data_IF_020119510014
#
_entry.id   IF_020119510014
#
_cell.length_a   1.000
_cell.length_b   1.000
_cell.length_c   1.000
_cell.angle_alpha   90.00
_cell.angle_beta   90.00
_cell.angle_gamma   90.00
#
_symmetry.space_group_name_H-M   'P 1'
#
loop_
_entity.id
_entity.type
_entity.pdbx_description
1 polymer ?
#
# COMPACT_ATOMS: atom_id res chain seq x y z
N UNK A 1 -7.25 -28.64 -19.39
CA UNK A 1 -6.26 -27.85 -20.00
C UNK A 1 -6.60 -26.49 -19.98
N UNK A 2 -8.46 -26.02 -19.99
CA UNK A 2 -8.96 -24.74 -20.50
C UNK A 2 -9.25 -24.12 -19.17
N UNK A 3 -9.67 -24.70 -17.24
CA UNK A 3 -9.57 -24.48 -16.35
C UNK A 3 -8.24 -23.43 -15.92
N UNK A 4 -7.38 -24.25 -16.03
CA UNK A 4 -6.25 -23.12 -15.47
C UNK A 4 -5.29 -21.87 -16.37
N UNK A 5 -5.83 -21.62 -17.90
CA UNK A 5 -5.97 -20.17 -18.49
C UNK A 5 -6.98 -19.31 -17.85
N UNK A 6 -7.81 -19.74 -16.72
CA UNK A 6 -9.13 -18.91 -16.25
C UNK A 6 -8.32 -18.27 -15.03
N UNK A 7 -8.16 -19.31 -14.04
CA UNK A 7 -7.14 -18.59 -12.91
C UNK A 7 -5.88 -17.80 -13.30
N UNK A 8 -5.39 -18.13 -13.72
CA UNK A 8 -4.20 -17.12 -14.22
C UNK A 8 -4.77 -16.02 -14.83
N UNK A 9 -5.01 -15.83 -15.72
CA UNK A 9 -5.72 -14.53 -16.31
C UNK A 9 -6.59 -13.82 -15.00
N UNK A 10 -7.08 -14.43 -14.10
CA UNK A 10 -8.24 -13.77 -13.40
C UNK A 10 -6.48 -12.77 -11.99
N UNK A 11 -5.69 -13.69 -11.94
CA UNK A 11 -4.48 -13.29 -10.81
C UNK A 11 -3.75 -12.25 -12.06
N UNK A 12 -3.66 -12.60 -12.91
CA UNK A 12 -3.07 -11.57 -13.83
C UNK A 12 -3.97 -10.18 -13.73
N UNK A 13 -5.07 -10.34 -13.99
CA UNK A 13 -5.72 -9.16 -14.40
C UNK A 13 -6.04 -8.21 -12.75
N UNK A 14 -6.00 -9.07 -11.42
CA UNK A 14 -6.18 -8.39 -10.53
C UNK A 14 -4.82 -7.64 -9.94
N UNK A 15 -3.53 -8.29 -10.38
CA UNK A 15 -2.31 -7.59 -9.92
C UNK A 15 -2.05 -6.38 -11.06
N UNK A 16 -2.79 -6.80 -12.59
CA UNK A 16 -2.40 -5.64 -13.16
C UNK A 16 -3.22 -4.30 -12.83
N UNK A 17 -4.87 -4.24 -12.27
CA UNK A 17 -5.42 -3.25 -11.48
C UNK A 17 -5.13 -3.02 -10.40
N UNK A 18 -4.26 -3.41 -9.77
CA UNK A 18 -3.77 -2.76 -8.19
C UNK A 18 -2.45 -2.08 -8.79
N UNK A 19 -1.80 -3.02 -9.77
CA UNK A 19 -0.49 -2.32 -10.18
C UNK A 19 -0.63 -1.00 -11.20
N UNK A 20 -1.89 -0.65 -11.87
CA UNK A 20 -2.22 0.60 -12.39
C UNK A 20 -2.61 1.54 -11.62
N UNK A 21 -2.88 1.31 -9.93
CA UNK A 21 -2.92 2.34 -9.13
C UNK A 21 -1.96 2.84 -8.51
N UNK A 22 -0.76 2.23 -8.59
CA UNK A 22 0.74 2.36 -7.94
C UNK A 22 1.67 2.53 -8.93
N UNK A 23 1.56 2.28 -10.25
CA UNK A 23 2.68 2.19 -11.00
C UNK A 23 2.71 4.07 -11.61
N UNK A 24 1.48 4.99 -11.69
CA UNK A 24 1.58 6.23 -11.87
C UNK A 24 2.02 7.05 -10.52
N UNK A 25 2.37 6.31 -9.63
CA UNK A 25 2.37 7.18 -8.80
C UNK A 25 4.20 6.79 -7.81
N UNK A 26 5.10 5.90 -8.49
CA UNK A 26 6.07 5.25 -8.28
C UNK A 26 7.14 6.38 -7.98
N UNK A 27 6.87 8.33 -8.56
CA UNK A 27 7.83 8.94 -8.35
C UNK A 27 7.55 9.41 -6.90
N UNK A 28 6.48 9.41 -6.19
CA UNK A 28 5.92 9.67 -4.82
C UNK A 28 6.64 8.85 -4.33
N UNK A 29 6.75 7.49 -4.14
CA UNK A 29 7.43 6.99 -3.59
C UNK A 29 8.78 6.90 -3.07
N UNK A 30 9.16 6.97 -4.63
CA UNK A 30 10.56 7.28 -4.15
C UNK A 30 11.04 8.15 -3.93
N UNK A 31 10.45 9.95 -3.92
CA UNK A 31 10.53 10.70 -3.39
C UNK A 31 10.63 10.19 -1.75
N UNK A 32 9.57 9.77 -1.15
CA UNK A 32 9.24 9.89 0.22
C UNK A 32 10.71 8.32 0.40
N UNK A 33 10.86 7.43 -0.34
CA UNK A 33 12.28 6.86 0.17
C UNK A 33 13.21 7.76 0.57
N UNK A 34 13.67 8.52 -0.68
CA UNK A 34 14.51 9.32 -0.36
C UNK A 34 14.53 10.10 0.60
N UNK A 35 13.95 11.15 1.44
CA UNK A 35 13.85 11.29 2.30
C UNK A 35 13.96 11.21 3.84
N UNK A 36 13.17 9.90 3.55
CA UNK A 36 13.34 8.90 4.57
C UNK A 36 14.49 8.44 4.70
N UNK A 37 15.41 8.24 3.74
CA UNK A 37 16.40 7.74 3.66
C UNK A 37 17.48 8.36 4.16
N UNK A 38 17.21 9.85 4.02
CA UNK A 38 18.41 10.93 4.01
C UNK A 38 17.64 11.07 5.67
N UNK A 39 16.86 11.56 6.47
CA UNK A 39 16.53 11.72 7.52
C UNK A 39 17.32 10.28 8.43
N UNK A 40 16.58 8.97 8.39
CA UNK A 40 17.17 8.25 8.71
C UNK A 40 19.28 7.91 8.89
N UNK A 41 19.52 8.83 7.87
CA UNK A 41 20.77 8.75 7.72
C UNK A 41 21.73 9.89 8.67
N UNK A 42 20.77 10.70 9.56
CA UNK A 42 20.93 11.31 10.65
C UNK A 42 21.34 11.39 11.87
N UNK A 43 22.06 12.07 12.67
CA UNK A 43 21.24 11.82 14.49
C UNK A 43 20.19 12.46 14.38
N UNK A 44 19.36 11.17 15.07
CA UNK A 44 17.79 12.23 15.62
C UNK A 44 17.89 13.35 16.10
N UNK A 45 19.19 13.81 17.14
CA UNK A 45 19.12 14.95 17.51
C UNK A 45 19.30 16.37 16.91
N UNK A 46 19.26 15.73 15.34
CA UNK A 46 19.49 16.94 14.49
C UNK A 46 18.21 17.94 14.52
N UNK A 47 18.71 18.89 13.99
CA UNK A 47 17.51 19.81 13.28
C UNK A 47 16.92 19.23 12.33
N UNK A 48 18.05 18.90 11.41
CA UNK A 48 18.09 18.57 9.71
C UNK A 48 17.14 16.73 9.57
N UNK A 49 17.24 15.99 10.84
CA UNK A 49 16.64 14.60 10.62
C UNK A 49 15.14 15.47 11.43
N UNK A 50 14.88 16.28 12.80
CA UNK A 50 13.43 16.37 12.71
C UNK A 50 13.22 17.21 11.74
N UNK A 51 14.03 17.85 10.64
CA UNK A 51 12.79 18.39 9.80
C UNK A 51 12.55 17.86 8.80
N UNK A 52 13.27 16.86 8.47
CA UNK A 52 13.02 15.95 7.05
C UNK A 52 11.90 14.62 7.52
N UNK A 53 11.99 13.88 8.96
CA UNK A 53 11.05 13.35 9.61
C UNK A 53 10.26 13.44 9.84
N UNK A 54 9.48 14.97 9.76
CA UNK A 54 8.19 15.54 9.34
C UNK A 54 7.38 15.51 8.44
N UNK A 55 8.03 15.13 7.52
CA UNK A 55 7.28 14.76 5.96
C UNK A 55 7.23 13.17 5.85
N UNK A 56 7.84 12.26 6.53
CA UNK A 56 7.74 10.88 6.13
C UNK A 56 6.72 10.65 6.19
N UNK A 57 5.90 10.76 7.88
CA UNK A 57 4.38 9.93 8.01
C UNK A 57 3.52 10.89 7.34
N UNK A 58 3.45 12.01 7.29
CA UNK A 58 2.39 12.45 5.98
C UNK A 58 2.66 11.77 4.45
N UNK A 59 3.61 11.82 4.36
CA UNK A 59 4.01 10.77 2.67
C UNK A 59 3.41 9.73 2.79
N UNK A 60 3.92 8.80 3.59
CA UNK A 60 3.15 7.73 3.83
C UNK A 60 1.66 7.37 3.98
N UNK A 61 1.08 8.20 4.89
CA UNK A 61 -0.14 7.87 5.89
C UNK A 61 -0.85 8.22 4.59
N UNK A 62 -0.98 9.96 4.36
CA UNK A 62 -1.94 10.64 3.57
C UNK A 62 -1.52 10.56 2.16
N UNK A 63 -0.48 11.26 2.01
CA UNK A 63 0.52 10.93 0.60
C UNK A 63 -0.33 9.92 -0.49
N UNK A 64 0.88 9.14 -0.29
CA UNK A 64 0.99 7.73 -1.07
C UNK A 64 -0.66 7.22 -1.03
N UNK A 65 -1.54 6.88 -0.30
CA UNK A 65 -2.92 6.04 -0.12
C UNK A 65 -3.90 7.17 -0.62
N UNK A 66 -3.70 8.10 -0.89
CA UNK A 66 -4.52 9.01 -1.76
C UNK A 66 -4.35 9.29 -3.31
N UNK A 67 -2.95 9.37 -3.89
CA UNK A 67 -2.66 9.15 -4.65
C UNK A 67 -2.74 7.74 -5.78
N UNK A 68 -2.76 6.90 -5.49
CA UNK A 68 -3.52 5.20 -5.26
C UNK A 68 -5.21 5.55 -5.50
N UNK A 69 -5.22 5.88 -4.48
CA UNK A 69 -7.09 6.50 -4.63
C UNK A 69 -6.99 6.89 -5.81
N UNK A 70 -6.65 8.32 -6.15
CA UNK A 70 -7.02 8.77 -7.01
C UNK A 70 -7.04 8.55 -8.30
N UNK A 71 -5.74 7.59 -8.78
CA UNK A 71 -5.22 6.87 -9.80
C UNK A 71 -6.40 5.18 -9.59
N UNK A 72 -6.56 4.59 -8.81
CA UNK A 72 -8.11 3.97 -9.17
C UNK A 72 -9.39 4.95 -9.50
N UNK A 73 -9.48 5.86 -8.65
CA UNK A 73 -10.99 6.47 -9.54
C UNK A 73 -11.11 7.01 -10.99
N UNK A 74 -9.52 7.69 -10.97
CA UNK A 74 -9.30 8.23 -12.91
C UNK A 74 -9.39 6.64 -13.59
N UNK A 75 -9.09 5.72 -13.44
CA UNK A 75 -9.35 4.83 -14.30
C UNK A 75 -10.51 4.03 -14.17
N UNK A 76 -11.49 4.26 -13.75
CA UNK A 76 -13.15 4.63 -13.66
C UNK A 76 -13.77 5.31 -14.21
N UNK A 77 -13.54 6.63 -13.86
CA UNK A 77 -14.06 7.95 -14.29
C UNK A 77 -12.77 9.25 -14.60
N UNK A 78 -12.17 9.20 -15.32
CA UNK A 78 -11.29 10.31 -15.28
C UNK A 78 -10.92 11.01 -14.14
N UNK A 79 -10.71 12.06 -14.28
CA UNK A 79 -9.76 13.89 -13.29
C UNK A 79 -11.15 13.26 -12.33
N UNK A 80 -12.55 13.29 -12.40
CA UNK A 80 -13.33 13.62 -11.36
C UNK A 80 -13.69 12.40 -10.81
N UNK A 81 -13.38 11.17 -11.21
CA UNK A 81 -13.48 9.70 -10.80
C UNK A 81 -12.11 9.79 -9.82
N UNK A 82 -11.16 10.04 -10.04
CA UNK A 82 -10.28 10.59 -9.36
C UNK A 82 -9.86 11.18 -7.85
N UNK A 83 -10.70 12.14 -8.06
CA UNK A 83 -10.98 13.40 -7.32
C UNK A 83 -12.33 12.96 -5.91
N UNK A 84 -12.58 12.26 -6.12
CA UNK A 84 -13.79 11.48 -5.92
C UNK A 84 -13.39 10.62 -4.96
N UNK A 85 -12.50 9.69 -5.46
CA UNK A 85 -11.98 8.21 -5.18
C UNK A 85 -10.70 8.59 -3.77
N UNK A 86 -10.12 9.62 -4.21
CA UNK A 86 -9.33 10.53 -3.20
C UNK A 86 -9.96 11.09 -1.73
N UNK A 87 -11.25 11.32 -2.12
CA UNK A 87 -11.97 12.33 -1.11
C UNK A 87 -12.65 11.20 -0.50
N UNK A 88 -13.70 10.20 -0.93
CA UNK A 88 -13.54 8.68 -0.59
C UNK A 88 -12.28 8.45 0.76
N UNK A 89 -11.18 7.87 0.02
CA UNK A 89 -9.88 7.11 0.66
C UNK A 89 -9.81 8.20 1.96
N UNK A 90 -10.07 9.18 2.34
CA UNK A 90 -9.72 9.88 3.26
C UNK A 90 -10.57 9.52 4.47
N UNK A 91 -11.45 9.10 4.31
CA UNK A 91 -12.69 8.28 5.65
C UNK A 91 -11.77 6.96 6.24
N UNK A 92 -11.41 6.39 5.17
CA UNK A 92 -10.38 5.06 5.61
C UNK A 92 -9.26 5.58 6.24
N UNK A 93 -8.56 6.28 5.87
CA UNK A 93 -6.97 7.12 6.39
C UNK A 93 -7.48 7.53 7.83
N UNK A 94 -8.43 8.71 7.72
CA UNK A 94 -8.58 8.77 9.35
C UNK A 94 -9.08 8.09 10.27
N UNK A 95 -9.33 6.88 10.10
CA UNK A 95 -9.58 5.96 11.00
C UNK A 95 -9.59 4.81 11.38
N UNK A 96 -7.75 4.89 11.36
CA UNK A 96 -7.02 4.09 11.67
C UNK A 96 -5.35 5.16 11.36
N UNK A 97 -4.61 4.44 12.37
CA UNK A 97 -3.33 4.99 12.74
C UNK A 97 -2.31 4.11 12.15
N UNK A 98 -2.74 3.65 10.89
CA UNK A 98 -2.23 3.16 10.44
C UNK A 98 -1.98 3.38 8.39
N UNK A 99 -0.58 3.31 7.85
CA UNK A 99 -1.24 3.56 6.22
C UNK A 99 -2.04 2.77 5.19
N UNK A 100 -3.08 3.91 5.31
CA UNK A 100 -4.63 2.64 4.63
C UNK A 100 -3.87 2.17 3.04
N UNK A 101 -2.97 2.04 2.94
CA UNK A 101 -2.78 1.19 0.83
C UNK A 101 -4.03 0.47 0.35
N UNK A 102 -4.70 -0.24 1.10
CA UNK A 102 -5.74 -1.36 1.10
C UNK A 102 -7.09 -0.88 0.97
N UNK A 103 -7.08 0.01 2.32
CA UNK A 103 -8.22 0.87 2.38
C UNK A 103 -8.72 1.94 0.82
N UNK A 104 -7.48 2.81 0.58
CA UNK A 104 -7.66 3.42 -0.93
C UNK A 104 -7.85 2.39 -2.69
N UNK A 105 -6.85 1.11 -1.89
CA UNK A 105 -6.96 0.14 -3.44
C UNK A 105 -8.35 0.05 -3.27
N UNK A 106 -9.55 -0.18 -2.19
CA UNK A 106 -10.95 -0.26 -2.27
C UNK A 106 -11.38 0.82 -2.98
N UNK A 107 -11.40 2.05 -1.97
CA UNK A 107 -12.05 3.24 -1.90
C UNK A 107 -12.09 4.15 -3.02
N UNK A 108 -11.18 4.38 -3.78
CA UNK A 108 -10.46 4.87 -4.91
C UNK A 108 -11.62 4.56 -6.10
N UNK A 109 -11.44 3.53 -6.82
CA UNK A 109 -12.28 2.42 -7.52
C UNK A 109 -14.04 2.47 -7.32
N UNK A 110 -14.29 2.34 -5.89
CA UNK A 110 -15.55 2.47 -5.41
C UNK A 110 -16.35 3.77 -5.58
N UNK A 111 -15.28 5.23 -5.49
CA UNK A 111 -15.59 6.34 -5.35
C UNK A 111 -15.87 7.05 -6.86
N UNK A 112 -15.15 6.19 -7.90
CA UNK A 112 -15.21 6.54 -9.59
C UNK A 112 -16.07 5.78 -9.77
N UNK A 113 -16.60 4.56 -9.30
CA UNK A 113 -17.78 3.73 -9.54
C UNK A 113 -18.57 4.56 -9.47
N UNK A 114 -19.23 5.16 -8.35
CA UNK A 114 -19.93 6.05 -8.03
C UNK A 114 -20.76 7.56 -8.18
N UNK A 115 -19.54 8.25 -9.07
CA UNK A 115 -19.40 9.39 -9.49
C UNK A 115 -19.80 8.71 -10.77
N UNK A 116 -19.26 8.10 -11.66
CA UNK A 116 -19.85 7.43 -13.14
C UNK A 116 -21.04 6.95 -13.33
N UNK A 117 -21.53 6.30 -12.49
CA UNK A 117 -23.23 6.02 -12.21
C UNK A 117 -24.02 7.34 -12.13
N UNK A 118 -23.58 8.69 -11.38
CA UNK A 118 -24.44 9.07 -10.86
C UNK A 118 -24.43 10.28 -12.48
N UNK A 119 -22.97 10.64 -13.03
CA UNK A 119 -22.80 10.99 -14.43
C UNK A 119 -23.72 10.44 -15.90
N UNK A 120 -23.52 9.32 -15.59
CA UNK A 120 -24.96 8.42 -15.93
C UNK A 120 -25.96 8.78 -16.23
N UNK A 121 -26.37 9.11 -14.91
CA UNK A 121 -27.78 9.28 -14.93
C UNK A 121 -28.15 10.46 -14.87
N UNK A 122 -27.50 11.28 -14.79
CA UNK A 122 -27.57 12.98 -15.05
C UNK A 122 -27.32 13.16 -16.20
N UNK A 123 -27.13 12.25 -17.11
CA UNK A 123 -26.61 12.99 -18.25
C UNK A 123 -28.25 13.29 -19.36
N UNK A 124 -28.19 14.71 -19.95
CA UNK A 124 -29.11 15.34 -20.49
C UNK A 124 -30.08 15.99 -19.71
N UNK A 125 -29.85 15.72 -18.44
CA UNK A 125 -30.93 16.28 -17.51
C UNK A 125 -30.65 17.44 -16.55
N UNK A 126 -29.37 17.90 -17.08
CA UNK A 126 -28.86 19.35 -16.39
C UNK A 126 -28.99 20.27 -17.34
N UNK A 127 -29.57 21.67 -17.10
CA UNK A 127 -29.75 22.75 -17.51
C UNK A 127 -28.39 23.41 -17.62
N UNK A 128 -28.54 24.19 -18.95
CA UNK A 128 -26.97 24.75 -19.20
C UNK A 128 -27.22 25.94 -18.08
N UNK A 129 -25.45 25.94 -18.12
CA UNK A 129 -25.41 27.05 -17.05
C UNK A 129 -25.44 26.36 -15.59
N UNK A 130 -25.85 25.44 -15.36
CA UNK A 130 -25.80 24.67 -13.61
C UNK A 130 -24.68 23.55 -13.47
N UNK A 131 -23.92 23.48 -14.90
CA UNK A 131 -22.84 21.59 -15.59
C UNK A 131 -21.55 22.02 -14.24
N UNK A 132 -20.96 22.98 -14.02
CA UNK A 132 -19.86 23.27 -13.25
C UNK A 132 -20.90 22.76 -11.65
N UNK A 133 -21.81 23.59 -11.07
CA UNK A 133 -22.72 23.23 -9.89
C UNK A 133 -22.49 22.12 -9.76
N UNK A 134 -23.81 21.64 -10.48
CA UNK A 134 -24.07 20.25 -10.21
C UNK A 134 -22.53 19.35 -10.41
N UNK A 135 -21.84 19.23 -11.05
CA UNK A 135 -20.53 18.71 -11.32
C UNK A 135 -20.08 18.46 -9.82
N UNK A 136 -19.92 19.76 -9.74
CA UNK A 136 -18.70 20.15 -7.96
C UNK A 136 -19.74 19.44 -7.35
N UNK A 137 -21.19 19.68 -6.58
CA UNK A 137 -21.66 19.23 -5.48
C UNK A 137 -22.26 18.09 -5.57
N UNK A 138 -21.99 17.79 -6.74
CA UNK A 138 -22.33 15.42 -6.99
C UNK A 138 -21.21 15.00 -6.53
N UNK A 139 -19.83 15.83 -6.95
CA UNK A 139 -18.62 15.29 -7.01
C UNK A 139 -18.59 15.27 -4.88
N UNK A 140 -18.70 16.19 -4.32
CA UNK A 140 -18.45 17.06 -3.14
C UNK A 140 -19.18 15.94 -1.84
N UNK A 141 -20.90 15.80 -2.36
CA UNK A 141 -21.99 14.64 -1.77
C UNK A 141 -21.22 13.46 -1.68
N UNK A 142 -21.32 12.56 -3.10
CA UNK A 142 -20.53 11.51 -3.35
C UNK A 142 -19.29 11.21 -2.85
N UNK A 143 -18.42 12.44 -2.50
CA UNK A 143 -17.21 11.94 -1.71
C UNK A 143 -17.41 12.05 -0.21
N UNK A 144 -18.37 13.04 0.23
CA UNK A 144 -18.62 13.28 1.14
C UNK A 144 -19.00 11.49 2.04
N UNK A 145 -20.21 11.50 1.52
CA UNK A 145 -21.05 10.07 1.49
C UNK A 145 -19.80 8.49 1.58
N UNK A 146 -19.05 8.27 0.75
CA UNK A 146 -18.13 7.78 0.64
C UNK A 146 -17.23 7.91 1.37
N UNK A 147 -16.60 8.85 2.10
CA UNK A 147 -15.95 9.25 3.24
C UNK A 147 -16.10 7.90 4.96
N UNK A 148 -17.93 9.06 4.62
CA UNK A 148 -18.01 8.56 6.04
C UNK A 148 -18.40 6.54 5.83
N UNK A 149 -18.73 6.18 4.63
CA UNK A 149 -19.14 4.70 4.72
C UNK A 149 -17.47 3.82 4.52
N UNK A 150 -16.37 4.84 4.27
CA UNK A 150 -15.12 4.20 4.06
C UNK A 150 -14.95 3.77 6.22
N UNK A 151 -15.21 5.06 6.32
CA UNK A 151 -14.47 4.97 7.96
C UNK A 151 -14.89 4.38 8.70
N UNK A 152 -16.39 3.76 8.51
CA UNK A 152 -17.07 3.04 9.46
C UNK A 152 -17.14 1.83 8.53
N UNK A 153 -17.31 1.33 7.25
CA UNK A 153 -17.40 -0.30 6.94
C UNK A 153 -15.99 -0.42 6.37
N UNK A 154 -14.88 -0.14 5.81
CA UNK A 154 -14.02 -0.36 5.26
C UNK A 154 -12.94 -0.48 6.49
N UNK A 155 -12.53 0.62 6.99
CA UNK A 155 -11.53 1.22 8.38
C UNK A 155 -11.99 -0.55 9.15
N UNK A 156 -12.79 -0.63 9.78
CA UNK A 156 -12.80 -1.99 10.71
C UNK A 156 -12.63 -3.40 10.10
N UNK A 157 -12.82 -3.52 8.89
CA UNK A 157 -12.51 -4.72 7.77
C UNK A 157 -11.19 -4.31 7.85
N UNK A 158 -9.79 -3.41 7.40
CA UNK A 158 -9.42 -3.87 7.13
C UNK A 158 -8.68 -3.98 8.86
N UNK A 159 -8.85 -3.37 9.71
CA UNK A 159 -7.93 -3.35 10.83
C UNK A 159 -8.64 -4.73 11.56
N UNK A 160 -8.96 -5.65 11.35
CA UNK A 160 -9.81 -6.65 11.83
C UNK A 160 -8.93 -7.68 10.87
N UNK A 161 -8.97 -7.37 10.05
CA UNK A 161 -7.79 -8.73 8.58
C UNK A 161 -6.75 -8.80 9.55
N UNK A 162 -6.45 -7.30 9.38
CA UNK A 162 -4.49 -7.09 10.03
C UNK A 162 -4.72 -8.23 11.31
N UNK A 163 -5.61 -7.51 12.45
CA UNK A 163 -5.49 -8.49 13.61
C UNK A 163 -5.91 -9.85 13.69
N UNK A 164 -6.37 -10.46 12.23
CA UNK A 164 -6.65 -11.79 11.78
C UNK A 164 -5.09 -12.42 11.82
N UNK A 165 -4.51 -11.78 10.74
CA UNK A 165 -3.47 -11.72 10.23
C UNK A 165 -2.07 -12.09 11.47
N UNK A 166 -2.63 -11.40 12.21
CA UNK A 166 -1.63 -10.88 13.67
C UNK A 166 -1.60 -12.71 14.65
N UNK A 167 -2.83 -12.82 14.74
CA UNK A 167 -3.36 -14.04 15.24
C UNK A 167 -2.49 -15.38 14.70
N UNK A 168 -2.86 -15.18 13.35
CA UNK A 168 -2.36 -16.40 12.57
C UNK A 168 -0.70 -16.95 13.13
N UNK A 169 -0.30 -15.52 13.09
CA UNK A 169 1.58 -15.26 12.90
C UNK A 169 2.22 -15.28 14.39
N UNK A 170 1.34 -14.98 15.80
CA UNK A 170 1.77 -15.56 17.01
C UNK A 170 1.17 -17.25 17.58
N UNK A 171 0.19 -17.50 16.68
CA UNK A 171 -0.31 -19.22 16.66
C UNK A 171 1.32 -20.04 16.46
N UNK A 172 2.15 -19.05 14.79
CA UNK A 172 3.20 -19.98 13.97
C UNK A 172 4.42 -19.79 14.60
N UNK A 173 4.68 -18.75 15.46
CA UNK A 173 5.24 -18.81 16.19
C UNK A 173 5.41 -19.47 18.10
N UNK A 174 4.29 -19.90 18.17
CA UNK A 174 3.71 -20.84 19.55
C UNK A 174 4.23 -22.58 18.96
N UNK A 175 4.09 -22.76 18.20
CA UNK A 175 4.51 -23.90 17.52
C UNK A 175 5.88 -24.12 17.18
N UNK A 176 6.55 -23.05 17.18
CA UNK A 176 7.92 -23.32 16.33
C UNK A 176 8.31 -22.93 15.13
N UNK A 177 7.36 -22.77 13.87
CA UNK A 177 7.23 -23.04 12.57
C UNK A 177 7.92 -21.65 12.44
N UNK A 178 8.57 -21.25 12.69
CA UNK A 178 9.26 -19.95 11.97
C UNK A 178 9.91 -19.84 10.76
N UNK A 179 10.10 -20.53 10.44
CA UNK A 179 10.18 -21.34 8.75
C UNK A 179 9.40 -20.76 7.64
N UNK A 180 7.76 -21.17 8.21
CA UNK A 180 6.86 -20.89 7.31
C UNK A 180 5.82 -19.89 8.16
N UNK A 181 6.64 -18.75 8.87
CA UNK A 181 5.92 -17.32 9.05
C UNK A 181 5.82 -16.33 8.22
N UNK A 182 7.10 -16.61 7.04
CA UNK A 182 7.42 -15.95 5.76
C UNK A 182 6.06 -16.40 4.99
N UNK A 183 5.62 -17.61 4.64
CA UNK A 183 4.42 -17.37 4.03
C UNK A 183 3.23 -16.27 4.06
N UNK A 184 3.14 -16.02 5.69
CA UNK A 184 1.68 -14.81 5.51
C UNK A 184 2.62 -13.39 5.88
N UNK A 185 3.94 -13.51 6.62
CA UNK A 185 4.40 -11.68 6.46
C UNK A 185 4.85 -11.78 4.70
N UNK A 186 5.47 -12.75 3.86
CA UNK A 186 6.46 -11.85 2.71
C UNK A 186 4.39 -10.98 2.15
N UNK A 187 3.12 -12.11 1.99
CA UNK A 187 2.19 -11.58 1.16
C UNK A 187 1.40 -10.50 1.69
N UNK A 188 1.49 -10.29 3.29
CA UNK A 188 1.20 -9.25 4.26
C UNK A 188 1.60 -7.97 3.76
N UNK A 189 3.12 -7.55 3.67
CA UNK A 189 4.49 -6.86 3.76
C UNK A 189 3.84 -6.33 2.21
N UNK A 190 3.49 -7.00 1.32
CA UNK A 190 4.00 -6.34 -0.28
C UNK A 190 1.88 -5.49 -0.20
N UNK A 191 1.06 -6.03 0.54
CA UNK A 191 -0.36 -5.20 0.87
C UNK A 191 -0.37 -4.11 1.81
N UNK A 192 1.31 -3.72 2.13
CA UNK A 192 0.96 -2.89 3.61
C UNK A 192 0.95 -2.63 4.32
N UNK A 193 0.81 -3.93 5.34
CA UNK A 193 0.29 -4.48 6.20
C UNK A 193 1.52 -4.89 7.12
N UNK A 194 2.47 -4.52 6.91
CA UNK A 194 3.73 -4.68 7.32
C UNK A 194 3.72 -4.09 8.95
N UNK A 195 3.46 -2.70 9.00
CA UNK A 195 3.63 -1.89 10.62
C UNK A 195 2.68 -2.55 11.24
N UNK A 196 1.26 -3.31 11.00
CA UNK A 196 0.46 -4.13 11.78
C UNK A 196 0.81 -5.47 12.09
N UNK A 197 1.66 -5.92 11.66
CA UNK A 197 2.39 -7.18 11.37
C UNK A 197 3.33 -6.85 12.95
N UNK A 198 4.68 -6.08 12.72
CA UNK A 198 5.58 -5.01 13.66
C UNK A 198 5.16 -5.07 14.57
N UNK A 199 4.27 -4.09 14.58
CA UNK A 199 3.55 -3.12 16.34
C UNK A 199 2.50 -4.39 16.78
N UNK A 200 2.08 -4.75 16.10
CA UNK A 200 0.56 -5.75 16.77
C UNK A 200 1.03 -7.12 16.88
N UNK A 201 2.52 -7.98 17.10
CA UNK A 201 2.77 -9.37 16.73
C UNK A 201 3.97 -8.93 17.28
N UNK A 202 5.16 -8.67 16.28
CA UNK A 202 6.36 -8.63 16.39
C UNK A 202 7.06 -8.44 17.80
N UNK A 203 6.95 -6.96 17.80
CA UNK A 203 7.49 -6.30 18.41
C UNK A 203 7.02 -6.20 20.30
N UNK A 204 5.60 -6.80 20.77
CA UNK A 204 5.26 -7.31 21.92
C UNK A 204 6.07 -8.53 21.96
N UNK A 205 5.79 -9.66 21.39
CA UNK A 205 6.87 -10.98 21.61
C UNK A 205 8.18 -10.84 21.85
N UNK A 206 8.55 -9.84 20.74
CA UNK A 206 10.17 -9.84 20.66
C UNK A 206 10.89 -8.74 21.95
N UNK A 207 9.61 -7.92 22.62
CA UNK A 207 9.93 -6.99 23.80
C UNK A 207 10.34 -8.19 24.77
N UNK A 208 9.35 -8.78 25.29
CA UNK A 208 8.97 -9.72 26.39
C UNK A 208 10.26 -11.01 25.81
N UNK A 209 10.68 -11.16 24.75
CA UNK A 209 11.87 -11.86 24.92
C UNK A 209 13.00 -11.41 25.12
N UNK A 210 13.43 -10.36 24.36
CA UNK A 210 14.42 -9.42 25.25
C UNK A 210 14.36 -9.48 26.82
N UNK A 211 13.20 -9.13 27.09
CA UNK A 211 12.79 -8.90 28.63
C UNK A 211 13.69 -9.99 29.43
N UNK A 212 13.57 -11.27 29.15
CA UNK A 212 13.75 -12.40 29.69
C UNK A 212 14.91 -13.49 28.94
N UNK A 213 15.17 -12.99 27.82
CA UNK A 213 16.56 -13.83 27.19
C UNK A 213 17.83 -12.77 26.96
N UNK A 214 17.12 -11.19 26.72
CA UNK A 214 18.41 -10.06 26.38
C UNK A 214 18.09 -10.18 25.02
N UNK A 215 17.56 -11.02 24.33
CA UNK A 215 17.78 -10.76 22.82
C UNK A 215 16.59 -11.41 22.07
N UNK A 216 16.15 -11.22 20.91
CA UNK A 216 15.46 -11.55 20.18
C UNK A 216 15.41 -11.90 18.64
N UNK A 217 15.17 -13.37 17.78
CA UNK A 217 15.53 -13.46 16.30
C UNK A 217 14.21 -13.17 15.46
N UNK A 218 13.12 -12.64 15.77
CA UNK A 218 11.58 -11.78 15.48
C UNK A 218 12.10 -10.39 15.08
N UNK A 219 12.98 -9.62 15.51
CA UNK A 219 13.74 -8.62 15.07
C UNK A 219 13.83 -8.54 13.70
N UNK A 220 14.65 -10.01 13.64
CA UNK A 220 15.73 -10.21 12.28
C UNK A 220 14.07 -10.11 11.31
N UNK A 221 13.25 -10.82 11.87
CA UNK A 221 12.25 -11.88 10.31
C UNK A 221 11.53 -10.96 9.69
N UNK A 222 11.70 -9.60 9.92
CA UNK A 222 11.08 -8.55 8.85
C UNK A 222 12.34 -7.45 8.11
N UNK A 223 13.52 -7.27 8.84
CA UNK A 223 14.47 -6.15 8.50
C UNK A 223 15.07 -7.34 7.38
N UNK A 224 14.77 -8.10 7.01
CA UNK A 224 15.27 -9.03 5.77
C UNK A 224 15.07 -8.02 4.51
N UNK A 225 16.87 -7.84 3.99
CA UNK A 225 16.49 -6.94 2.76
C UNK A 225 16.43 -7.83 1.67
N UNK A 226 16.97 -8.98 1.52
CA UNK A 226 17.77 -9.64 1.03
C UNK A 226 16.54 -10.13 -0.18
N UNK A 227 14.94 -10.56 0.16
CA UNK A 227 14.82 -11.07 -0.61
C UNK A 227 13.80 -9.51 -1.33
N UNK A 228 13.87 -8.65 -1.07
CA UNK A 228 13.54 -7.31 -1.94
C UNK A 228 14.37 -6.93 -2.91
N UNK A 229 15.64 -7.02 -2.19
CA UNK A 229 16.62 -6.57 -3.53
C UNK A 229 16.75 -7.37 -4.31
N UNK A 230 16.79 -8.98 -4.32
CA UNK A 230 16.42 -9.72 -5.21
C UNK A 230 15.70 -9.38 -6.45
N UNK A 231 14.25 -9.30 -6.42
CA UNK A 231 13.39 -9.01 -6.86
C UNK A 231 13.27 -7.09 -7.56
N UNK A 232 14.18 -6.03 -6.90
CA UNK A 232 14.58 -5.20 -7.52
C UNK A 232 15.85 -5.32 -8.81
N UNK A 233 16.86 -6.46 -8.46
CA UNK A 233 17.74 -6.78 -9.37
C UNK A 233 17.02 -7.17 -10.58
N UNK A 234 16.76 -8.55 -10.40
CA UNK A 234 15.81 -9.08 -11.77
C UNK A 234 15.19 -7.83 -12.21
N UNK A 235 14.03 -7.01 -11.92
CA UNK A 235 14.18 -5.81 -13.01
C UNK A 235 14.72 -4.53 -13.40
N UNK A 236 16.15 -5.03 -12.79
CA UNK A 236 17.41 -4.05 -13.46
C UNK A 236 17.80 -4.77 -14.15
N UNK A 237 17.72 -6.01 -14.27
CA UNK A 237 18.40 -6.85 -15.82
C UNK A 237 17.65 -7.14 -16.24
N UNK A 238 16.18 -8.02 -16.62
CA UNK A 238 14.98 -8.53 -16.52
C UNK A 238 13.90 -7.87 -17.00
N UNK A 239 13.56 -6.45 -16.72
CA UNK A 239 12.35 -5.27 -16.47
C UNK A 239 12.46 -4.66 -17.89
N UNK A 240 11.80 -4.65 -18.52
CA UNK A 240 10.87 -3.34 -19.60
C UNK A 240 10.91 -2.56 -18.91
N UNK A 241 11.03 -1.30 -19.96
CA UNK A 241 10.43 0.17 -20.14
C UNK A 241 10.28 0.56 -18.60
N UNK A 242 9.61 1.63 -18.42
CA UNK A 242 9.52 2.38 -16.67
C UNK A 242 9.56 1.29 -15.53
N UNK A 243 9.53 0.04 -15.86
CA UNK A 243 9.84 -0.55 -14.33
C UNK A 243 10.90 -1.02 -14.35
N UNK A 244 11.92 -1.21 -15.15
CA UNK A 244 13.18 -1.44 -15.40
C UNK A 244 13.69 0.00 -15.26
N UNK A 245 13.26 1.34 -15.52
CA UNK A 245 14.11 2.55 -15.42
C UNK A 245 14.01 2.78 -14.16
N UNK A 246 12.54 2.69 -13.51
CA UNK A 246 12.74 3.22 -11.68
C UNK A 246 13.34 2.16 -10.65
N UNK A 247 13.80 1.07 -11.36
CA UNK A 247 13.53 -0.44 -10.09
C UNK A 247 15.51 0.12 -9.95
N UNK A 248 16.10 1.01 -10.80
CA UNK A 248 17.42 1.31 -10.47
C UNK A 248 17.66 2.61 -8.94
N UNK A 249 17.20 3.74 -9.07
CA UNK A 249 16.54 4.57 -8.25
C UNK A 249 15.55 3.72 -6.99
N UNK A 250 14.60 2.75 -6.73
CA UNK A 250 14.26 1.67 -6.15
C UNK A 250 15.40 0.90 -5.51
N UNK A 251 16.24 0.48 -5.92
CA UNK A 251 17.39 -0.35 -5.72
C UNK A 251 18.67 0.51 -4.77
N UNK A 252 18.88 1.72 -4.78
CA UNK A 252 19.28 2.24 -4.36
C UNK A 252 19.05 2.69 -2.97
N UNK A 253 17.61 2.91 -2.79
CA UNK A 253 16.77 3.74 -1.29
C UNK A 253 16.50 2.20 -0.38
N UNK A 254 16.16 1.29 -1.51
CA UNK A 254 15.90 -0.07 -0.36
C UNK A 254 17.66 -0.49 0.24
N UNK A 255 18.53 -0.47 -0.86
CA UNK A 255 19.66 -1.04 -0.06
C UNK A 255 20.56 -0.50 1.05
N UNK A 256 20.20 1.12 1.01
CA UNK A 256 20.93 2.13 1.65
C UNK A 256 20.25 2.77 2.31
N UNK A 257 19.00 2.96 2.18
CA UNK A 257 17.54 3.60 2.86
C UNK A 257 17.06 2.07 3.90
N UNK A 258 17.47 1.38 3.21
CA UNK A 258 16.69 0.40 4.59
C UNK A 258 14.65 0.58 4.29
N UNK A 259 14.23 1.32 2.92
CA UNK A 259 12.93 1.58 2.70
C UNK A 259 11.93 0.05 2.01
N UNK A 260 11.77 -0.46 3.04
CA UNK A 260 11.44 -1.92 2.51
C UNK A 260 9.97 -1.66 1.47
N UNK A 261 9.30 -0.62 1.60
CA UNK A 261 8.15 -0.19 0.76
C UNK A 261 8.19 -0.13 -0.32
N UNK A 262 9.37 0.19 -1.26
CA UNK A 262 9.76 0.43 -2.26
C UNK A 262 10.11 -0.01 -3.60
N UNK A 263 9.89 -1.74 -2.69
CA UNK A 263 9.74 -2.60 -4.06
C UNK A 263 8.79 -3.26 -4.26
N UNK A 264 7.93 -3.02 -3.07
CA UNK A 264 6.37 -3.51 -3.13
C UNK A 264 5.66 -3.43 -4.34
N UNK A 265 5.71 -2.73 -5.04
CA UNK A 265 4.69 -2.10 -6.58
C UNK A 265 5.43 -3.24 -7.31
N UNK A 266 6.73 -3.12 -7.60
CA UNK A 266 6.85 -4.32 -8.34
C UNK A 266 6.49 -5.64 -8.09
N UNK A 267 6.35 -6.12 -7.08
CA UNK A 267 5.70 -7.64 -6.75
C UNK A 267 4.30 -7.39 -7.23
N UNK A 268 3.16 -6.69 -6.78
CA UNK A 268 2.10 -6.44 -7.52
C UNK A 268 1.70 -6.46 -8.33
N UNK A 269 2.46 -5.56 -9.79
CA UNK A 269 2.42 -5.96 -11.09
C UNK A 269 2.86 -7.27 -11.50
N UNK A 270 3.65 -8.04 -10.58
CA UNK A 270 3.84 -9.63 -10.85
C UNK A 270 3.69 -10.48 -9.49
N UNK A 271 2.22 -10.60 -9.50
CA UNK A 271 1.89 -10.91 -8.22
C UNK A 271 3.07 -13.14 -7.73
N UNK A 272 3.26 -12.84 -8.88
CA UNK A 272 3.80 -14.77 -8.85
C UNK A 272 5.16 -14.43 -8.05
N UNK A 273 5.74 -13.01 -8.31
CA UNK A 273 7.08 -12.94 -7.34
C UNK A 273 6.62 -13.09 -5.72
N UNK A 274 5.80 -13.23 -5.07
CA UNK A 274 5.61 -13.23 -3.73
C UNK A 274 6.27 -14.67 -3.54
N UNK A 275 5.88 -15.78 -4.72
CA UNK A 275 6.28 -17.00 -3.97
C UNK A 275 8.37 -16.98 -4.37
N UNK A 276 8.92 -15.93 -4.83
CA UNK A 276 10.37 -15.91 -4.60
C UNK A 276 10.75 -14.98 -3.17
N UNK A 277 9.34 -14.46 -2.79
CA UNK A 277 9.84 -13.32 -1.72
C UNK A 277 9.46 -14.48 -0.49
N UNK A 278 8.70 -15.29 -0.48
CA UNK A 278 8.91 -16.98 0.29
C UNK A 278 9.74 -17.57 0.41
N UNK A 279 10.08 -17.67 -0.58
CA UNK A 279 11.68 -18.61 -0.70
C UNK A 279 13.10 -18.25 -0.54
N UNK A 280 12.72 -16.60 -0.77
CA UNK A 280 14.03 -16.02 -0.34
C UNK A 280 14.25 -15.77 1.51
N UNK A 281 13.12 -15.32 2.25
CA UNK A 281 12.70 -14.43 3.23
C UNK A 281 12.65 -16.31 4.19
#
# INVERSE_FOLDING_TARGET
>A
MAEKKSVRARIQRFGSNLSSMIMPNIGAFIAWGIITAIAMSLPETSDIHLFLEAFVDPMVIYLLPLLIAFAGGRMLHDFRGGVVGATAAMGVIVAADIPMFIGAMIMGPLGGYAIKKFDQWMDGKIPSGFEMLINNFSAGIIGAVFAILGSLAISPLVVGFTAALGAGVDAMIGIGALPLVSIFIEPAKILFLNNAINHGIITPIASSQISEFGESMLLMLEANPGPGIGILLAFMIFGKGAARASSYGAGIIHFFGGIHEIYFPYVLMKPQLIIALIAGG
#
